data_IF_789993328954
#
_entry.id   IF_789993328954
#
_cell.length_a   1.000
_cell.length_b   1.000
_cell.length_c   1.000
_cell.angle_alpha   90.00
_cell.angle_beta   90.00
_cell.angle_gamma   90.00
#
_symmetry.space_group_name_H-M   'P 1'
#
loop_
_entity.id
_entity.type
_entity.pdbx_description
1 polymer ?
#
# COMPACT_ATOMS: atom_id res chain seq x y z
N UNK A 1 3.10 17.02 11.44
CA UNK A 1 3.19 16.10 10.10
C UNK A 1 3.23 14.63 9.85
N UNK A 2 2.94 13.55 9.09
CA UNK A 2 2.92 12.24 8.80
C UNK A 2 4.02 11.65 8.10
N UNK A 3 5.25 10.89 8.71
CA UNK A 3 6.31 10.31 7.56
C UNK A 3 5.50 9.02 7.57
N UNK A 4 5.84 8.45 6.36
CA UNK A 4 5.66 6.97 5.73
C UNK A 4 6.94 6.46 5.24
N UNK A 5 7.10 5.04 5.94
CA UNK A 5 8.12 4.60 5.14
C UNK A 5 7.67 2.96 4.94
N UNK A 6 8.05 2.90 3.32
CA UNK A 6 7.48 1.31 2.99
C UNK A 6 8.81 0.36 3.37
N UNK A 7 8.63 -0.98 3.08
CA UNK A 7 9.36 -2.02 3.41
C UNK A 7 9.01 -2.87 2.43
N UNK A 8 9.49 -4.16 2.13
CA UNK A 8 8.96 -5.39 1.91
C UNK A 8 8.96 -5.80 0.58
N UNK A 9 9.48 -4.78 -0.44
CA UNK A 9 9.67 -5.23 -2.02
C UNK A 9 10.20 -5.89 -2.55
N UNK A 10 10.39 -6.25 -3.16
CA UNK A 10 11.52 -7.31 -4.49
C UNK A 10 11.19 -8.19 -5.34
N UNK A 11 12.31 -8.68 -5.86
CA UNK A 11 11.95 -9.20 -6.78
C UNK A 11 11.45 -10.91 -6.57
N UNK A 12 10.44 -11.12 -7.06
CA UNK A 12 9.86 -12.27 -6.78
C UNK A 12 8.78 -12.86 -8.29
N UNK A 13 9.17 -14.25 -8.52
CA UNK A 13 8.69 -15.38 -9.81
C UNK A 13 7.30 -15.12 -9.59
N UNK A 14 6.50 -14.95 -11.29
CA UNK A 14 5.00 -15.18 -10.90
C UNK A 14 4.40 -16.19 -10.49
N UNK A 15 3.40 -16.05 -9.46
CA UNK A 15 2.54 -16.82 -9.11
C UNK A 15 3.50 -16.74 -7.20
N UNK A 16 4.03 -15.97 -6.80
CA UNK A 16 4.71 -15.57 -6.05
C UNK A 16 3.92 -15.00 -5.18
N UNK A 17 4.44 -14.79 -3.89
CA UNK A 17 3.65 -13.61 -3.00
C UNK A 17 4.74 -12.86 -2.42
N UNK A 18 4.43 -11.28 -2.02
CA UNK A 18 4.95 -10.68 -1.08
C UNK A 18 3.84 -10.15 -0.05
N UNK A 19 4.95 -9.38 1.12
CA UNK A 19 3.82 -8.70 1.76
C UNK A 19 4.92 -7.30 2.57
N UNK A 20 3.86 -6.15 1.76
CA UNK A 20 4.31 -5.09 2.05
C UNK A 20 4.23 -4.62 3.07
N UNK A 21 5.05 -3.42 3.97
CA UNK A 21 4.76 -2.98 5.24
C UNK A 21 4.83 -1.28 5.05
N UNK A 22 4.03 -0.38 5.48
CA UNK A 22 4.12 0.60 6.22
C UNK A 22 4.53 1.24 7.32
N UNK A 23 5.37 2.01 8.09
CA UNK A 23 5.23 2.32 9.19
C UNK A 23 4.82 3.78 9.12
N UNK A 24 3.83 4.56 9.54
CA UNK A 24 3.55 5.91 10.11
C UNK A 24 3.95 6.31 11.35
N UNK A 25 4.33 7.56 11.25
CA UNK A 25 5.27 7.93 12.42
C UNK A 25 4.70 9.49 12.38
N UNK A 26 4.85 10.15 13.18
CA UNK A 26 4.76 11.76 14.11
C UNK A 26 2.96 11.76 14.39
N UNK A 27 2.09 12.73 13.75
CA UNK A 27 1.01 12.95 14.20
C UNK A 27 -0.12 12.07 13.30
N UNK A 28 0.19 11.56 13.82
CA UNK A 28 -0.87 10.07 13.31
C UNK A 28 -2.20 10.08 13.65
N UNK A 29 -2.53 10.56 14.60
CA UNK A 29 -3.97 11.15 15.09
C UNK A 29 -4.51 11.46 14.16
N UNK A 30 -3.90 12.24 13.35
CA UNK A 30 -4.65 13.71 12.00
C UNK A 30 -5.52 12.56 10.68
N UNK A 31 -4.51 11.37 10.87
CA UNK A 31 -5.43 10.45 9.28
C UNK A 31 -6.49 9.83 10.26
N UNK A 32 -7.12 9.57 9.00
CA UNK A 32 -8.34 8.41 9.19
C UNK A 32 -8.26 8.05 8.10
N UNK A 33 -7.52 7.08 6.90
CA UNK A 33 -7.40 6.62 6.07
C UNK A 33 -6.06 6.18 5.68
N UNK A 34 -5.53 4.88 5.48
CA UNK A 34 -4.65 4.52 4.72
C UNK A 34 -4.66 3.73 3.64
N UNK A 35 -3.80 3.72 2.64
CA UNK A 35 -3.82 3.16 1.23
C UNK A 35 -2.48 2.60 0.33
N UNK A 36 -2.43 1.60 -0.23
CA UNK A 36 -1.24 1.17 -0.96
C UNK A 36 -1.99 1.95 -2.32
N UNK A 37 -1.00 2.98 -3.39
CA UNK A 37 -0.72 3.01 -4.32
C UNK A 37 0.13 2.15 -5.55
N UNK A 38 -0.06 2.10 -6.77
CA UNK A 38 1.18 1.56 -7.59
C UNK A 38 1.26 2.60 -8.68
N UNK A 39 2.44 1.90 -9.41
CA UNK A 39 2.92 2.78 -10.64
C UNK A 39 3.68 2.48 -11.37
N UNK A 40 3.59 1.74 -12.34
CA UNK A 40 4.29 1.05 -13.48
C UNK A 40 4.97 1.87 -14.33
N UNK A 41 6.03 1.75 -14.63
CA UNK A 41 7.43 2.51 -15.72
C UNK A 41 6.03 2.84 -17.01
N UNK A 42 5.47 4.21 -17.19
CA UNK A 42 5.22 5.17 -18.60
C UNK A 42 3.68 5.36 -17.77
N UNK A 43 2.79 4.48 -16.82
CA UNK A 43 1.80 4.48 -16.36
C UNK A 43 1.52 5.88 -15.35
N UNK A 44 0.27 6.40 -15.26
CA UNK A 44 -0.12 6.81 -13.95
C UNK A 44 -0.11 6.13 -13.02
N UNK A 45 -0.24 6.78 -11.56
CA UNK A 45 -0.33 6.21 -10.48
C UNK A 45 -1.44 5.73 -9.86
N UNK A 46 -1.85 4.38 -9.59
CA UNK A 46 -3.39 3.92 -9.10
C UNK A 46 -3.35 3.86 -8.12
N UNK A 47 -4.49 3.70 -7.10
CA UNK A 47 -5.09 2.99 -6.00
C UNK A 47 -5.02 1.35 -6.12
N UNK A 48 -4.43 0.74 -5.60
CA UNK A 48 -4.61 -0.51 -5.00
C UNK A 48 -5.81 -1.06 -3.80
N UNK A 49 -5.63 -0.66 -2.99
CA UNK A 49 -6.56 -0.81 -1.74
C UNK A 49 -6.51 0.49 -0.92
N UNK A 50 -7.35 0.73 -0.05
CA UNK A 50 -7.64 1.57 1.29
C UNK A 50 -8.11 1.09 2.44
N UNK A 51 -7.62 1.54 3.69
CA UNK A 51 -8.28 0.92 4.81
C UNK A 51 -8.80 2.10 5.46
N UNK A 52 -10.14 1.99 6.46
CA UNK A 52 -10.47 3.16 7.19
C UNK A 52 -9.72 2.90 8.88
N UNK A 53 -9.66 4.07 9.55
CA UNK A 53 -9.07 3.80 11.08
C UNK A 53 -10.89 2.66 11.53
N UNK A 54 -11.41 2.36 11.21
CA UNK A 54 -12.72 1.46 11.51
C UNK A 54 -12.03 0.52 10.80
N UNK A 55 -11.29 -0.02 10.10
CA UNK A 55 -10.77 -1.06 9.70
C UNK A 55 -11.51 -1.50 8.63
N UNK A 56 -12.71 -0.50 7.72
CA UNK A 56 -13.15 -0.95 6.39
C UNK A 56 -12.14 -0.37 5.41
N UNK A 57 -11.93 -1.47 4.69
CA UNK A 57 -11.07 -2.03 2.99
C UNK A 57 -12.22 -1.96 2.16
N UNK A 58 -11.63 -1.17 1.03
CA UNK A 58 -11.68 -1.49 -0.09
C UNK A 58 -10.57 -1.86 -0.91
N UNK A 59 -11.03 -2.22 -2.51
CA UNK A 59 -9.59 -2.36 -3.44
C UNK A 59 -10.18 -2.69 -4.83
N UNK A 60 -9.32 -1.90 -5.41
CA UNK A 60 -9.27 -2.29 -6.97
C UNK A 60 -9.63 -3.38 -7.33
N UNK A 61 -10.33 -3.44 -8.55
CA UNK A 61 -10.95 -5.15 -9.72
C UNK A 61 -9.64 -5.62 -9.78
N UNK A 62 -8.47 -5.27 -10.04
CA UNK A 62 -7.41 -6.23 -10.08
C UNK A 62 -6.93 -6.53 -8.33
N UNK A 63 -7.05 -5.99 -7.65
CA UNK A 63 -6.44 -6.81 -5.84
C UNK A 63 -7.18 -7.94 -5.87
N UNK A 64 -9.08 -7.26 -6.21
CA UNK A 64 -9.99 -8.61 -5.29
C UNK A 64 -9.47 -10.06 -5.65
N UNK A 65 -9.40 -10.54 -4.47
CA UNK A 65 -9.28 -11.90 -3.98
C UNK A 65 -7.39 -12.42 -4.15
N UNK A 66 -6.82 -11.58 -4.69
CA UNK A 66 -5.20 -11.85 -4.29
C UNK A 66 -4.49 -10.84 -3.33
N UNK A 67 -4.93 -9.89 -3.48
CA UNK A 67 -4.34 -8.35 -2.48
C UNK A 67 -5.22 -8.49 -0.99
N UNK A 68 -4.60 -8.50 0.44
CA UNK A 68 -5.31 -8.01 1.43
C UNK A 68 -4.58 -6.93 2.40
N UNK A 69 -5.46 -5.81 2.17
CA UNK A 69 -4.87 -4.57 3.31
C UNK A 69 -4.87 -4.70 4.57
N UNK A 70 -4.15 -4.76 5.38
CA UNK A 70 -4.53 -4.78 7.01
C UNK A 70 -3.47 -3.55 7.58
N UNK A 71 -4.24 -3.46 9.34
CA UNK A 71 -3.09 -2.41 9.85
C UNK A 71 -2.70 -3.04 11.16
N UNK A 72 -2.04 -2.43 11.79
CA UNK A 72 -2.00 -2.77 13.41
C UNK A 72 -1.86 -1.37 14.20
N UNK A 73 -3.07 -0.80 14.38
CA UNK A 73 -2.64 0.38 15.11
C UNK A 73 -1.94 0.84 16.49
N UNK A 74 -1.51 -0.48 17.33
CA UNK A 74 -0.74 -0.07 17.93
C UNK A 74 0.68 -0.30 18.08
N UNK A 75 1.16 -0.80 16.60
CA UNK A 75 2.29 -0.58 15.73
C UNK A 75 2.58 0.60 15.42
N UNK A 76 1.03 1.21 14.92
CA UNK A 76 1.30 2.25 13.24
C UNK A 76 1.57 1.80 12.05
N UNK A 77 1.45 0.13 11.62
CA UNK A 77 1.43 -0.01 10.70
C UNK A 77 0.46 -0.74 9.81
N UNK A 78 0.84 -0.16 8.42
CA UNK A 78 -0.25 -0.97 7.48
C UNK A 78 0.40 -2.06 6.33
N UNK A 79 -0.05 -2.97 6.48
CA UNK A 79 0.51 -4.33 5.23
C UNK A 79 -0.63 -4.39 4.23
N UNK A 80 0.04 -4.67 3.13
CA UNK A 80 -0.40 -5.58 1.74
C UNK A 80 0.27 -6.77 1.54
N UNK A 81 -0.80 -7.75 2.32
CA UNK A 81 -0.44 -8.89 1.80
C UNK A 81 -0.72 -9.43 -0.21
N UNK A 82 0.05 -9.53 -0.75
CA UNK A 82 0.14 -9.58 -1.93
C UNK A 82 0.88 -11.29 -2.65
N UNK A 83 -0.75 -11.83 -3.23
CA UNK A 83 -0.76 -13.37 -3.27
C UNK A 83 -0.93 -13.38 -5.03
N UNK A 84 -0.35 -14.81 -5.63
CA UNK A 84 -0.50 -15.16 -6.95
C UNK A 84 -0.25 -13.89 -8.04
N UNK A 85 1.02 -12.94 -7.47
CA UNK A 85 2.10 -12.16 -8.33
C UNK A 85 1.44 -12.26 -9.97
N UNK A 86 1.72 -11.69 -10.78
CA UNK A 86 1.91 -11.72 -12.01
C UNK A 86 2.62 -10.55 -12.41
N UNK A 87 3.25 -10.54 -13.70
CA UNK A 87 3.98 -9.72 -14.23
C UNK A 87 3.57 -8.50 -14.42
N UNK A 88 2.30 -8.46 -14.21
CA UNK A 88 1.67 -6.83 -14.54
C UNK A 88 1.12 -5.96 -13.09
N UNK A 89 1.58 -6.71 -12.39
CA UNK A 89 2.08 -6.18 -10.96
C UNK A 89 2.91 -5.46 -10.65
N UNK A 90 3.98 -5.42 -11.68
CA UNK A 90 5.33 -4.87 -11.41
C UNK A 90 5.33 -3.36 -11.26
N UNK A 91 5.40 -2.85 -10.50
CA UNK A 91 5.04 -1.17 -10.06
C UNK A 91 6.19 -1.18 -8.72
N UNK A 92 6.58 0.61 -8.99
CA UNK A 92 6.84 1.15 -7.60
C UNK A 92 5.29 0.70 -6.93
N UNK A 93 5.58 0.86 -5.65
CA UNK A 93 4.50 0.80 -4.47
C UNK A 93 4.32 1.23 -2.98
N UNK A 94 2.90 2.75 -2.95
CA UNK A 94 3.34 3.77 -2.58
C UNK A 94 2.37 3.41 -1.19
N UNK A 95 2.75 3.79 0.02
CA UNK A 95 2.15 4.23 1.01
C UNK A 95 1.27 5.49 0.82
N UNK A 96 -0.04 5.71 1.40
CA UNK A 96 -0.88 6.89 1.68
C UNK A 96 -1.57 7.21 2.68
N UNK A 97 -1.67 7.92 3.27
CA UNK A 97 -2.10 8.25 4.44
C UNK A 97 -2.87 9.61 4.30
N UNK A 98 -4.33 9.67 4.87
CA UNK A 98 -4.88 10.94 4.86
C UNK A 98 -5.64 11.15 5.52
N UNK A 99 -6.92 12.60 5.30
CA UNK A 99 -8.03 12.40 6.07
C UNK A 99 -9.11 13.16 5.11
N UNK A 100 -10.19 12.48 5.03
CA UNK A 100 -11.50 12.67 4.46
C UNK A 100 -12.07 13.97 4.84
N UNK A 101 -11.91 14.58 6.35
CA UNK A 101 -12.60 15.82 6.37
C UNK A 101 -11.48 16.96 6.53
N UNK A 102 -10.25 17.02 6.85
CA UNK A 102 -9.00 17.83 6.57
C UNK A 102 -8.15 17.58 5.49
N UNK A 103 -7.54 18.80 4.83
CA UNK A 103 -6.72 18.36 3.79
C UNK A 103 -5.35 17.96 3.77
N UNK A 104 -5.57 16.98 4.46
CA UNK A 104 -3.41 16.12 4.82
C UNK A 104 -3.76 14.91 3.47
N UNK A 105 -2.78 14.88 3.27
CA UNK A 105 -2.18 13.77 2.47
C UNK A 105 -0.87 13.92 2.73
N UNK A 106 -0.40 12.59 2.63
CA UNK A 106 0.86 12.41 3.09
C UNK A 106 1.32 10.98 2.01
N UNK A 107 2.67 11.07 1.54
CA UNK A 107 2.70 10.39 0.51
C UNK A 107 4.30 9.57 0.95
N UNK A 108 4.38 7.70 1.38
CA UNK A 108 6.10 7.56 0.84
C UNK A 108 6.96 7.61 -0.12
N UNK A 109 8.02 6.88 -0.06
CA UNK A 109 8.51 7.31 -1.52
C UNK A 109 8.38 6.35 -2.41
N UNK A 110 8.25 5.02 -1.73
CA UNK A 110 7.81 3.88 -2.57
C UNK A 110 8.77 2.34 -2.40
N UNK A 111 8.23 1.31 -2.82
CA UNK A 111 9.10 0.45 -2.74
C UNK A 111 8.94 -0.42 -3.96
N UNK A 112 9.60 -0.59 -4.59
CA UNK A 112 9.92 -1.47 -6.23
C UNK A 112 9.19 -2.98 -5.65
N UNK A 113 8.44 -3.53 -6.40
CA UNK A 113 7.91 -4.89 -6.50
C UNK A 113 8.00 -5.40 -8.22
N UNK A 114 9.25 -6.38 -8.75
CA UNK A 114 9.06 -6.95 -9.52
C UNK A 114 8.77 -8.41 -9.48
N UNK A 115 7.94 -8.73 -10.53
CA UNK A 115 7.27 -10.36 -11.21
C UNK A 115 8.15 -10.39 -12.44
N UNK A 116 8.79 -11.13 -12.05
CA UNK A 116 9.92 -12.20 -13.59
C UNK A 116 10.54 -13.48 -13.29
N UNK A 117 10.11 -14.13 -14.39
CA UNK A 117 11.26 -15.32 -14.38
C UNK A 117 12.27 -15.07 -14.21
#
# INVERSE_FOLDING_TARGET
>A
EVQLVESGGGLVQPGGSLRLSCAASGEVYKINFLGWYRQAPGKEREKVAHITIADVADYADFAKGRFTISRDEAKNMVYLQMNSLKPEDTAVYFCRAGSRIWPYDYWGQGTQVTVSS
#
